data_IF_546336132194
#
_entry.id   IF_546336132194
#
_cell.length_a   1.000
_cell.length_b   1.000
_cell.length_c   1.000
_cell.angle_alpha   90.00
_cell.angle_beta   90.00
_cell.angle_gamma   90.00
#
_symmetry.space_group_name_H-M   'P 1'
#
loop_
_entity.id
_entity.type
_entity.pdbx_description
1 polymer ?
#
# COMPACT_ATOMS: atom_id res chain seq x y z
N UNK A 1 -18.38 -3.54 18.31
CA UNK A 1 -17.29 -4.62 18.33
C UNK A 1 -16.04 -4.58 16.99
N UNK A 2 -15.42 -4.03 17.70
CA UNK A 2 -13.92 -4.01 16.55
C UNK A 2 -13.72 -5.09 16.45
N UNK A 3 -14.06 -6.22 15.14
CA UNK A 3 -13.70 -7.23 14.14
C UNK A 3 -12.03 -6.69 14.49
N UNK A 4 -11.28 -8.26 14.81
CA UNK A 4 -9.81 -8.07 14.53
C UNK A 4 -9.57 -8.34 13.04
N UNK A 5 -9.26 -7.29 12.74
CA UNK A 5 -8.46 -7.53 11.07
C UNK A 5 -7.50 -8.38 11.25
N UNK A 6 -6.37 -8.48 11.86
CA UNK A 6 -5.20 -8.88 11.76
C UNK A 6 -4.96 -10.19 12.86
N UNK A 7 -4.75 -11.27 12.06
CA UNK A 7 -4.00 -12.08 13.04
C UNK A 7 -2.46 -11.48 13.60
N UNK A 8 -1.84 -10.42 13.35
CA UNK A 8 -0.93 -9.70 13.72
C UNK A 8 -0.93 -8.63 14.41
N UNK A 9 -0.97 -8.46 15.72
CA UNK A 9 -0.77 -7.43 16.46
C UNK A 9 0.12 -6.54 16.36
N UNK A 10 -0.80 -5.33 15.42
CA UNK A 10 -0.17 -4.16 14.93
C UNK A 10 0.50 -3.41 16.50
N UNK A 11 1.59 -2.97 16.72
CA UNK A 11 1.65 -2.10 17.96
C UNK A 11 0.73 -0.69 17.57
N UNK A 12 0.53 -0.60 18.08
CA UNK A 12 -0.79 0.55 18.14
C UNK A 12 0.39 1.92 18.64
N UNK A 13 1.99 1.98 19.07
CA UNK A 13 2.50 2.87 19.12
C UNK A 13 3.09 3.14 17.61
N UNK A 14 2.84 2.07 16.65
CA UNK A 14 3.06 2.24 15.13
C UNK A 14 2.15 3.04 14.36
N UNK A 15 1.15 2.77 15.00
CA UNK A 15 -0.56 3.08 14.26
C UNK A 15 -0.74 4.75 14.51
N UNK A 16 -0.31 5.46 16.05
CA UNK A 16 -0.01 6.04 16.49
C UNK A 16 1.13 7.44 16.11
N UNK A 17 1.80 6.74 15.48
CA UNK A 17 3.57 7.37 14.74
C UNK A 17 2.75 7.46 13.33
N UNK A 18 2.20 6.98 12.93
CA UNK A 18 1.46 7.17 11.58
C UNK A 18 0.89 8.42 11.26
N UNK A 19 -0.22 8.47 12.36
CA UNK A 19 -1.46 9.62 12.70
C UNK A 19 -0.82 10.98 13.18
N UNK A 20 0.71 10.78 13.85
CA UNK A 20 1.38 11.81 14.11
C UNK A 20 1.64 12.94 13.18
N UNK A 21 2.04 14.16 13.65
CA UNK A 21 3.03 14.91 12.53
C UNK A 21 3.86 14.72 12.58
N UNK A 22 4.51 14.78 11.44
CA UNK A 22 6.14 14.85 11.42
C UNK A 22 6.18 13.24 11.04
N UNK A 23 7.72 12.60 11.43
CA UNK A 23 8.28 11.03 10.81
C UNK A 23 8.46 10.35 11.71
N UNK A 24 8.44 9.11 11.97
CA UNK A 24 8.69 8.35 12.64
C UNK A 24 10.59 7.79 12.15
N UNK A 25 11.14 7.40 13.36
CA UNK A 25 12.59 6.50 13.79
C UNK A 25 12.80 5.68 12.50
N UNK A 26 11.75 5.12 11.83
CA UNK A 26 12.13 4.66 10.33
C UNK A 26 11.21 4.25 9.11
N UNK A 27 11.50 5.50 8.63
CA UNK A 27 10.57 5.63 7.15
C UNK A 27 10.92 5.12 6.32
N UNK A 28 12.34 4.69 5.76
CA UNK A 28 12.66 3.61 4.74
C UNK A 28 13.89 2.73 5.10
N UNK A 29 13.88 1.34 5.42
CA UNK A 29 14.62 0.25 5.76
C UNK A 29 13.61 -0.77 6.28
N UNK A 30 14.05 -1.53 7.44
CA UNK A 30 13.67 -2.74 7.73
C UNK A 30 14.11 -2.79 9.18
N UNK A 31 13.65 -4.05 10.28
CA UNK A 31 13.89 -4.66 11.44
C UNK A 31 13.33 -5.80 11.74
N UNK A 32 13.87 -6.76 12.18
CA UNK A 32 13.87 -8.32 12.36
C UNK A 32 12.79 -7.71 13.88
N UNK A 33 11.93 -8.00 14.29
CA UNK A 33 10.99 -7.92 15.77
C UNK A 33 11.31 -9.33 16.36
N UNK A 34 11.21 -8.99 17.42
CA UNK A 34 11.65 -10.13 18.41
C UNK A 34 10.56 -11.64 18.09
N UNK A 35 9.65 -11.35 17.32
CA UNK A 35 9.28 -12.62 17.55
C UNK A 35 9.22 -13.26 16.00
N UNK A 36 10.05 -13.00 15.46
CA UNK A 36 10.79 -13.68 13.88
C UNK A 36 10.16 -12.70 12.80
N UNK A 37 9.24 -11.46 13.19
CA UNK A 37 8.34 -11.20 11.66
C UNK A 37 9.63 -10.32 10.99
N UNK A 38 9.37 -9.92 9.72
CA UNK A 38 10.51 -8.32 9.81
C UNK A 38 9.57 -7.75 9.55
N UNK A 39 10.03 -6.72 10.15
CA UNK A 39 8.80 -4.90 9.90
C UNK A 39 9.83 -4.07 8.69
N UNK A 40 9.50 -4.07 7.56
CA UNK A 40 9.18 -3.28 6.50
C UNK A 40 8.60 -1.76 6.17
N UNK A 41 9.47 -0.61 5.87
CA UNK A 41 8.76 0.89 6.06
C UNK A 41 9.67 1.25 4.50
N UNK A 42 8.79 2.02 3.81
CA UNK A 42 9.58 3.01 2.97
C UNK A 42 8.54 4.21 2.96
N UNK A 43 8.97 5.07 2.13
CA UNK A 43 8.96 6.43 1.98
C UNK A 43 8.55 7.35 0.68
N UNK A 44 7.65 7.70 -0.13
CA UNK A 44 8.19 8.17 -1.22
C UNK A 44 7.25 9.27 -1.03
N UNK A 45 7.51 10.43 -2.16
CA UNK A 45 7.03 11.79 -2.30
C UNK A 45 6.50 11.57 -3.65
N UNK A 46 5.00 12.36 -3.75
CA UNK A 46 4.52 12.50 -4.86
C UNK A 46 4.16 13.79 -5.00
N UNK A 47 5.02 14.51 -5.39
CA UNK A 47 5.38 15.73 -6.31
C UNK A 47 3.77 15.74 -7.18
N UNK A 48 3.28 17.35 -6.99
CA UNK A 48 2.46 17.66 -7.51
C UNK A 48 0.99 16.64 -7.66
N UNK A 49 0.77 15.56 -6.80
CA UNK A 49 -0.22 14.62 -6.80
C UNK A 49 -0.75 14.83 -5.43
N UNK A 50 -2.35 14.48 -5.55
CA UNK A 50 -2.81 14.75 -3.47
C UNK A 50 -3.00 13.07 -3.82
N UNK A 51 -3.58 12.91 -2.21
CA UNK A 51 -4.05 11.45 -2.22
C UNK A 51 -5.36 10.69 -2.21
N UNK A 52 -6.17 12.33 -2.92
CA UNK A 52 -7.31 11.68 -3.98
C UNK A 52 -6.63 10.82 -5.03
N UNK A 53 -5.47 11.64 -5.65
CA UNK A 53 -5.34 10.96 -6.90
C UNK A 53 -4.62 9.20 -6.69
N UNK A 54 -4.00 9.04 -5.29
CA UNK A 54 -3.79 7.91 -4.96
C UNK A 54 -4.88 6.98 -5.07
N UNK A 55 -5.88 7.28 -4.22
CA UNK A 55 -7.11 6.67 -4.10
C UNK A 55 -8.04 6.43 -5.43
N UNK A 56 -7.91 7.32 -6.37
CA UNK A 56 -8.22 7.08 -7.74
C UNK A 56 -7.86 5.84 -8.62
N UNK A 57 -6.19 5.99 -8.13
CA UNK A 57 -5.53 5.04 -9.09
C UNK A 57 -6.02 3.75 -8.14
N UNK A 58 -5.98 3.10 -6.93
CA UNK A 58 -6.51 1.94 -6.48
C UNK A 58 -7.56 1.72 -6.39
N UNK A 59 -8.61 2.61 -6.25
CA UNK A 59 -10.15 2.90 -6.38
C UNK A 59 -10.63 2.43 -7.58
N UNK A 60 -10.06 2.60 -8.89
CA UNK A 60 -11.01 3.16 -9.79
C UNK A 60 -10.09 2.60 -11.40
N UNK A 61 -8.82 3.43 -11.47
CA UNK A 61 -8.03 3.22 -12.40
C UNK A 61 -7.41 1.79 -12.88
N UNK A 62 -7.06 1.37 -11.36
CA UNK A 62 -6.22 -0.14 -11.63
C UNK A 62 -7.40 -0.90 -11.80
N UNK A 63 -7.23 -1.89 -12.84
CA UNK A 63 -8.31 -2.50 -13.58
C UNK A 63 -8.46 -3.86 -14.00
N UNK A 64 -6.78 -3.93 -14.69
CA UNK A 64 -6.42 -4.81 -15.75
C UNK A 64 -5.23 -4.95 -15.73
N UNK A 65 -4.47 -5.94 -16.27
CA UNK A 65 -3.08 -5.98 -16.53
C UNK A 65 -1.91 -5.12 -17.56
N UNK A 66 -3.16 -4.27 -17.77
CA UNK A 66 -2.81 -3.27 -19.03
C UNK A 66 -1.92 -2.00 -18.05
N UNK A 67 -3.24 -1.98 -16.91
CA UNK A 67 -2.76 -0.36 -16.09
C UNK A 67 -1.76 -1.04 -14.75
N UNK A 68 -1.45 -2.64 -15.02
CA UNK A 68 -0.60 -2.80 -13.53
C UNK A 68 0.75 -2.64 -14.15
N UNK A 69 0.55 -3.30 -15.58
CA UNK A 69 2.10 -2.89 -16.01
C UNK A 69 2.45 -1.40 -16.47
N UNK A 70 1.39 -0.80 -16.47
CA UNK A 70 2.36 0.67 -16.50
C UNK A 70 2.86 1.06 -14.96
N UNK A 71 2.24 0.31 -14.23
CA UNK A 71 2.91 1.50 -12.62
C UNK A 71 4.52 0.25 -12.87
N UNK A 72 4.32 -0.82 -12.65
CA UNK A 72 5.58 -1.16 -12.97
C UNK A 72 6.56 -2.34 -14.10
N UNK A 73 7.34 -2.70 -14.26
CA UNK A 73 7.49 -3.60 -15.39
C UNK A 73 7.68 -4.48 -15.05
N UNK A 74 7.84 -4.75 -13.33
CA UNK A 74 7.97 -6.19 -13.02
C UNK A 74 6.73 -6.87 -12.20
N UNK A 75 5.83 -6.14 -12.85
CA UNK A 75 4.06 -6.62 -12.38
C UNK A 75 3.98 -7.68 -13.98
N UNK A 76 3.11 -8.82 -13.99
CA UNK A 76 2.93 -9.49 -14.92
C UNK A 76 1.39 -9.82 -15.35
N UNK A 77 0.67 -10.18 -14.01
CA UNK A 77 -0.31 -10.24 -14.17
C UNK A 77 -1.47 -9.78 -13.33
N UNK A 78 -2.53 -9.22 -13.75
CA UNK A 78 -3.53 -8.70 -12.64
C UNK A 78 -4.79 -8.93 -12.57
N UNK A 79 -5.92 -8.97 -11.57
CA UNK A 79 -7.28 -9.07 -12.11
C UNK A 79 -7.41 -8.65 -10.13
N UNK A 80 -8.92 -7.88 -10.37
CA UNK A 80 -10.00 -7.68 -8.96
C UNK A 80 -10.72 -9.38 -8.98
N UNK A 81 -11.04 -9.92 -7.75
CA UNK A 81 -11.54 -10.67 -7.52
C UNK A 81 -13.44 -9.52 -8.28
N UNK A 82 -14.57 -10.94 -7.65
CA UNK A 82 -16.05 -10.21 -8.38
C UNK A 82 -16.46 -9.46 -6.53
N UNK A 83 -15.68 -9.08 -5.74
CA UNK A 83 -16.16 -8.27 -4.89
C UNK A 83 -15.84 -6.59 -4.95
N UNK A 84 -14.97 -6.08 -5.90
CA UNK A 84 -14.61 -4.95 -6.32
C UNK A 84 -15.39 -4.15 -6.88
N UNK A 85 -15.36 -2.98 -6.03
CA UNK A 85 -16.66 -2.13 -6.47
C UNK A 85 -16.02 -0.42 -7.03
N UNK A 86 -16.38 -0.36 -7.68
CA UNK A 86 -16.16 0.62 -8.45
C UNK A 86 -16.04 2.06 -7.10
N UNK A 87 -14.71 2.73 -7.39
CA UNK A 87 -14.45 4.15 -6.73
C UNK A 87 -13.86 3.47 -5.11
N UNK A 88 -13.49 2.36 -4.86
CA UNK A 88 -13.05 1.71 -3.68
C UNK A 88 -12.52 0.26 -3.94
N UNK A 89 -11.26 0.14 -3.11
CA UNK A 89 -11.09 -1.17 -3.58
C UNK A 89 -10.99 -2.29 -2.00
N UNK A 90 -11.47 -1.76 -0.93
CA UNK A 90 -11.99 -1.94 0.26
C UNK A 90 -13.03 -3.39 -0.25
N UNK A 91 -12.78 -4.41 0.59
CA UNK A 91 -13.52 -5.70 0.60
C UNK A 91 -13.04 -6.81 -0.29
N UNK A 92 -12.45 -5.76 -1.59
CA UNK A 92 -11.77 -6.43 -3.11
C UNK A 92 -10.67 -7.21 -2.79
N UNK A 93 -10.43 -8.41 -3.41
CA UNK A 93 -9.09 -8.84 -3.93
C UNK A 93 -8.00 -8.70 -4.79
N UNK A 94 -7.03 -8.11 -4.83
CA UNK A 94 -6.17 -8.16 -5.89
C UNK A 94 -5.19 -9.48 -6.26
N UNK A 95 -5.63 -9.47 -7.10
CA UNK A 95 -4.67 -11.02 -7.58
C UNK A 95 -3.93 -10.97 -8.83
N UNK A 96 -2.46 -10.64 -8.12
CA UNK A 96 -1.32 -10.36 -9.15
C UNK A 96 -0.31 -11.74 -9.42
N UNK A 97 0.75 -11.38 -9.74
CA UNK A 97 1.92 -12.04 -9.95
C UNK A 97 2.78 -10.49 -10.55
N UNK A 98 4.10 -10.49 -9.83
CA UNK A 98 5.06 -9.68 -9.66
C UNK A 98 6.33 -10.12 -9.16
N UNK A 99 7.55 -9.59 -10.37
CA UNK A 99 9.03 -9.82 -9.35
C UNK A 99 9.26 -9.20 -8.60
N UNK A 100 9.75 -10.01 -7.40
CA UNK A 100 10.67 -9.57 -6.49
C UNK A 100 11.74 -10.08 -6.41
N UNK A 101 12.38 -9.61 -6.86
CA UNK A 101 14.12 -9.79 -7.15
C UNK A 101 13.96 -10.75 -8.65
N UNK A 102 14.66 -11.81 -8.40
CA UNK A 102 14.60 -12.81 -9.68
C UNK A 102 13.75 -14.25 -9.41
N UNK A 103 12.68 -13.83 -8.47
CA UNK A 103 11.38 -14.88 -8.25
C UNK A 103 10.04 -14.11 -8.58
N UNK A 104 9.33 -14.62 -9.05
CA UNK A 104 8.23 -14.71 -9.60
C UNK A 104 7.21 -15.01 -8.72
N UNK A 105 6.65 -13.84 -7.42
CA UNK A 105 5.52 -14.15 -6.44
C UNK A 105 3.91 -13.99 -7.19
N UNK A 106 3.37 -15.26 -6.68
CA UNK A 106 1.82 -15.06 -7.23
C UNK A 106 1.24 -14.61 -5.58
N UNK A 107 0.64 -13.28 -5.92
CA UNK A 107 0.25 -12.88 -4.49
C UNK A 107 -1.73 -12.33 -4.66
N UNK A 108 -2.59 -12.87 -3.66
CA UNK A 108 -3.48 -12.30 -3.29
C UNK A 108 -3.32 -11.12 -2.24
N UNK A 109 -3.94 -9.54 -2.30
CA UNK A 109 -3.88 -8.84 -1.38
C UNK A 109 -5.45 -8.58 -1.12
N UNK A 110 -5.70 -8.95 -0.17
CA UNK A 110 -7.02 -8.91 0.32
C UNK A 110 -7.58 -6.90 1.62
N UNK A 111 -8.04 -6.23 0.78
CA UNK A 111 -7.89 -4.87 1.27
C UNK A 111 -9.08 -4.80 2.44
N UNK A 112 -8.42 -4.16 3.57
CA UNK A 112 -10.13 -3.71 4.48
C UNK A 112 -10.34 -2.29 4.60
N UNK A 113 -10.78 -2.39 5.48
CA UNK A 113 -11.58 -0.65 5.84
C UNK A 113 -10.88 -0.17 6.67
N UNK A 114 -9.95 1.19 6.21
CA UNK A 114 -9.13 1.70 7.45
C UNK A 114 -9.48 1.86 8.43
N UNK A 115 -10.55 2.04 8.90
CA UNK A 115 -11.60 2.16 10.43
C UNK A 115 -11.42 0.93 10.79
N UNK A 116 -11.15 -0.09 10.31
CA UNK A 116 -10.41 -1.60 11.10
C UNK A 116 -9.13 -1.31 12.21
N UNK A 117 -8.40 -0.29 11.22
CA UNK A 117 -7.31 -0.58 12.28
C UNK A 117 -6.68 0.98 13.27
N UNK A 118 -6.84 1.97 12.26
CA UNK A 118 -6.86 3.31 12.18
C UNK A 118 -8.04 4.21 13.12
N UNK A 119 -7.95 5.05 13.95
CA UNK A 119 -8.74 5.96 14.33
C UNK A 119 -8.76 7.16 13.23
N UNK A 120 -9.91 6.99 12.03
CA UNK A 120 -10.08 7.67 11.17
C UNK A 120 -10.57 8.79 11.73
N UNK A 121 -11.33 9.13 12.62
CA UNK A 121 -11.50 10.60 12.85
C UNK A 121 -10.33 11.84 13.44
N UNK A 122 -9.02 10.71 12.97
CA UNK A 122 -8.01 12.12 13.17
C UNK A 122 -7.26 12.42 11.75
N UNK A 123 -7.78 11.53 10.27
CA UNK A 123 -7.23 11.70 9.21
C UNK A 123 -7.22 13.13 8.83
N UNK A 124 -8.33 13.87 9.10
CA UNK A 124 -8.48 15.34 8.90
C UNK A 124 -7.25 15.84 9.41
N UNK A 125 -7.26 15.87 10.63
CA UNK A 125 -5.81 16.43 11.75
C UNK A 125 -4.86 16.03 10.91
N UNK A 126 -4.58 15.03 10.74
CA UNK A 126 -3.39 14.13 10.32
C UNK A 126 -3.05 14.48 8.34
N UNK A 127 -3.94 15.12 7.64
CA UNK A 127 -3.64 15.47 6.38
C UNK A 127 -3.52 14.11 5.51
N UNK A 128 -4.84 13.02 6.30
CA UNK A 128 -4.78 11.84 5.83
C UNK A 128 -5.52 11.85 5.03
N UNK A 129 -5.35 11.60 3.49
CA UNK A 129 -6.45 11.46 2.26
C UNK A 129 -6.37 10.92 1.75
N UNK A 130 -5.87 9.84 1.41
CA UNK A 130 -5.72 7.73 1.44
C UNK A 130 -5.29 6.94 2.80
N UNK A 131 -5.64 5.95 2.91
CA UNK A 131 -5.37 4.99 3.44
C UNK A 131 -6.02 3.56 2.94
N UNK A 132 -4.85 2.75 2.92
CA UNK A 132 -5.12 1.20 2.17
C UNK A 132 -4.70 0.74 3.40
N UNK A 133 -5.01 -0.08 3.67
CA UNK A 133 -4.98 -1.53 4.59
C UNK A 133 -5.25 -3.20 4.03
N UNK A 134 -4.18 -4.17 4.14
CA UNK A 134 -4.12 -5.17 2.87
C UNK A 134 -3.58 -6.32 3.88
N UNK A 135 -3.85 -7.67 3.88
CA UNK A 135 -3.43 -9.02 4.16
C UNK A 135 -2.46 -8.94 2.62
N UNK A 136 -1.78 -9.51 2.87
CA UNK A 136 -1.15 -10.69 1.45
C UNK A 136 -1.07 -12.43 1.92
N UNK A 137 -1.71 -12.54 1.02
CA UNK A 137 -1.86 -14.73 1.05
C UNK A 137 -0.77 -14.65 -0.30
N UNK A 138 -1.01 -16.46 -0.11
CA UNK A 138 -0.10 -17.23 -1.42
C UNK A 138 -1.70 -17.56 -2.06
N UNK A 139 -2.01 -18.19 -3.03
CA UNK A 139 -2.52 -18.97 -4.14
C UNK A 139 -3.65 -20.10 -3.34
N UNK A 140 -2.87 -20.53 -2.10
CA UNK A 140 -3.55 -21.21 -1.27
C UNK A 140 -4.21 -20.57 0.23
N UNK A 141 -4.07 -19.39 0.26
CA UNK A 141 -4.30 -18.59 0.89
C UNK A 141 -3.79 -18.29 2.55
N UNK A 142 -2.98 -18.74 2.57
CA UNK A 142 -1.61 -18.96 3.53
C UNK A 142 -1.14 -17.10 3.51
N UNK A 143 -1.43 -16.60 4.84
CA UNK A 143 -1.47 -15.26 4.67
C UNK A 143 0.14 -15.24 5.43
N UNK A 144 1.33 -14.20 4.77
CA UNK A 144 2.62 -14.54 4.75
C UNK A 144 2.98 -12.92 5.08
N UNK A 145 1.96 -12.12 4.53
CA UNK A 145 2.10 -10.45 5.45
C UNK A 145 1.04 -9.54 5.28
N UNK A 146 0.85 -8.52 5.58
CA UNK A 146 0.50 -7.22 6.02
C UNK A 146 0.96 -5.84 5.42
N UNK A 147 0.10 -4.80 5.30
CA UNK A 147 0.77 -4.00 4.85
C UNK A 147 -0.26 -2.87 5.32
N UNK A 148 0.17 -1.40 5.46
CA UNK A 148 -0.82 -0.16 5.76
C UNK A 148 0.53 0.97 4.85
N UNK A 149 -0.55 1.54 4.05
CA UNK A 149 -0.36 2.72 3.17
C UNK A 149 -1.02 3.99 3.82
N UNK A 150 -0.52 5.38 3.89
CA UNK A 150 -0.97 6.19 4.33
C UNK A 150 -0.24 7.29 3.41
N UNK A 151 -1.50 7.91 3.29
CA UNK A 151 -1.04 9.01 2.19
C UNK A 151 -1.84 10.35 2.47
N UNK A 152 -0.71 11.54 3.14
CA UNK A 152 -0.54 12.78 3.48
C UNK A 152 -0.91 13.47 2.76
N UNK A 153 -1.60 14.54 2.81
CA UNK A 153 -1.05 15.74 1.86
C UNK A 153 -0.29 16.47 2.21
N UNK A 154 0.40 17.15 1.38
CA UNK A 154 1.32 18.51 1.74
C UNK A 154 1.34 19.30 1.05
N UNK A 155 2.43 20.64 1.40
CA UNK A 155 2.84 22.06 0.31
C UNK A 155 2.94 21.79 -1.05
N UNK A 156 3.80 20.37 -1.21
CA UNK A 156 4.39 20.17 -2.08
C UNK A 156 3.48 19.19 -3.63
N UNK A 157 3.03 18.59 -2.85
CA UNK A 157 1.98 17.69 -3.42
C UNK A 157 1.19 16.49 -2.01
N UNK A 158 1.68 15.31 -2.31
CA UNK A 158 1.59 14.67 -0.99
C UNK A 158 2.80 13.60 -0.79
N UNK A 159 2.88 12.83 -0.40
CA UNK A 159 3.63 11.51 0.46
C UNK A 159 3.29 10.26 0.86
N UNK A 160 3.38 9.22 0.54
CA UNK A 160 3.17 7.72 0.92
C UNK A 160 4.04 7.67 1.81
N UNK A 161 3.99 6.75 2.94
CA UNK A 161 4.23 6.18 4.42
C UNK A 161 3.62 4.56 4.24
N UNK A 162 4.44 3.63 3.79
CA UNK A 162 4.13 2.33 3.66
C UNK A 162 4.94 1.68 4.91
N UNK A 163 4.32 0.69 5.57
CA UNK A 163 4.59 -0.11 6.54
C UNK A 163 3.83 -1.85 6.02
N UNK A 164 4.95 -2.54 6.71
CA UNK A 164 4.53 -3.71 5.99
C UNK A 164 5.70 -4.78 7.29
N UNK A 165 4.97 -5.93 7.35
CA UNK A 165 5.04 -6.68 8.60
C UNK A 165 4.89 -8.20 7.27
N UNK A 166 6.14 -8.70 7.06
CA UNK A 166 6.58 -10.38 6.65
C UNK A 166 6.56 -11.13 7.40
N UNK A 167 6.08 -12.05 7.68
CA UNK A 167 5.93 -13.64 8.43
C UNK A 167 6.67 -14.69 7.92
N UNK A 168 7.49 -14.94 8.44
CA UNK A 168 8.70 -16.26 7.91
C UNK A 168 9.81 -14.97 6.90
N UNK A 169 9.49 -14.08 6.63
CA UNK A 169 10.35 -13.14 6.28
C UNK A 169 11.62 -13.11 6.22
N UNK A 170 12.78 -13.11 5.26
CA UNK A 170 13.85 -13.01 5.34
C UNK A 170 14.47 -11.48 4.97
N UNK A 171 15.77 -10.94 5.55
CA UNK A 171 16.60 -9.80 5.34
C UNK A 171 16.28 -9.49 3.76
N UNK A 172 17.00 -10.50 3.01
CA UNK A 172 16.54 -10.35 1.80
C UNK A 172 15.35 -9.95 0.98
N UNK A 173 13.99 -10.66 1.45
CA UNK A 173 12.93 -10.66 1.08
C UNK A 173 12.63 -9.28 1.30
N UNK A 174 12.71 -8.45 2.32
CA UNK A 174 12.60 -7.21 3.25
C UNK A 174 13.72 -5.92 1.99
N UNK A 175 14.70 -6.54 1.85
CA UNK A 175 15.12 -5.43 0.62
C UNK A 175 14.78 -5.71 -0.49
N UNK A 176 14.60 -6.59 -0.73
CA UNK A 176 13.90 -7.03 -2.59
C UNK A 176 12.63 -6.04 -2.14
N UNK A 177 11.63 -6.17 -0.93
CA UNK A 177 10.54 -5.73 -1.06
C UNK A 177 10.42 -4.07 -1.07
N UNK A 178 11.19 -3.70 0.15
CA UNK A 178 11.88 -2.06 -0.30
C UNK A 178 11.84 -1.72 -1.44
N UNK A 179 13.43 -2.18 -2.43
CA UNK A 179 13.29 -1.90 -3.66
C UNK A 179 12.31 -1.53 -4.31
N UNK A 180 11.27 -2.90 -4.37
CA UNK A 180 10.28 -2.91 -5.61
C UNK A 180 9.63 -1.83 -5.14
N UNK A 181 8.86 -1.69 -3.95
CA UNK A 181 8.22 -0.40 -3.52
C UNK A 181 8.35 0.75 -3.36
N UNK A 182 9.92 1.10 -3.39
CA UNK A 182 9.95 2.12 -3.98
C UNK A 182 10.14 2.64 -5.57
N UNK A 183 10.57 1.62 -6.13
CA UNK A 183 10.37 2.25 -7.48
C UNK A 183 9.28 1.80 -7.77
N UNK A 184 8.32 1.25 -7.59
CA UNK A 184 6.99 1.10 -8.55
C UNK A 184 6.14 2.34 -7.75
N UNK A 185 6.12 2.99 -6.78
CA UNK A 185 5.74 4.16 -5.84
C UNK A 185 6.42 5.31 -6.76
N UNK A 186 7.75 5.34 -7.02
CA UNK A 186 8.38 6.20 -7.40
C UNK A 186 8.03 6.07 -9.19
N UNK A 187 7.48 5.28 -9.56
CA UNK A 187 6.91 5.11 -11.04
C UNK A 187 5.57 6.05 -10.86
N UNK A 188 5.13 5.55 -10.11
CA UNK A 188 3.47 6.14 -9.87
C UNK A 188 3.12 7.48 -9.47
N UNK A 189 4.11 7.98 -8.84
CA UNK A 189 4.60 9.67 -8.41
C UNK A 189 5.24 10.77 -9.88
N UNK A 190 5.35 9.92 -10.98
CA UNK A 190 5.92 10.34 -11.69
C UNK A 190 5.37 10.52 -12.97
N UNK A 191 4.05 9.50 -13.23
CA UNK A 191 3.02 9.89 -14.27
C UNK A 191 1.61 10.06 -13.42
N UNK A 192 0.75 9.67 -11.94
CA UNK A 192 -0.26 9.90 -11.44
C UNK A 192 -0.35 11.60 -12.38
N UNK A 193 0.10 12.24 -11.63
CA UNK A 193 -0.71 13.53 -12.22
C UNK A 193 -1.25 14.19 -13.56
N UNK A 194 -0.49 13.70 -14.01
CA UNK A 194 -0.64 13.98 -16.06
C UNK A 194 -1.83 12.96 -16.18
N UNK A 195 -1.96 11.66 -16.20
CA UNK A 195 -2.59 10.74 -16.19
C UNK A 195 -4.04 10.99 -15.27
N UNK A 196 -4.18 11.37 -14.03
CA UNK A 196 -4.94 11.98 -13.65
C UNK A 196 -5.97 12.84 -14.12
N UNK A 197 -5.18 14.13 -14.66
CA UNK A 197 -5.81 15.37 -15.13
C UNK A 197 -6.14 14.73 -16.68
N UNK A 198 -5.35 13.84 -17.69
CA UNK A 198 -6.31 13.15 -18.63
C UNK A 198 -7.84 12.82 -18.47
N UNK A 199 -7.72 11.47 -17.58
CA UNK A 199 -9.39 10.99 -17.94
C UNK A 199 -10.17 11.29 -17.05
N UNK A 200 -9.83 12.70 -16.10
CA UNK A 200 -10.74 13.30 -15.30
C UNK A 200 -11.08 14.27 -16.11
N UNK A 201 -10.58 14.84 -17.35
CA UNK A 201 -10.49 16.21 -18.20
C UNK A 201 -12.40 16.07 -18.54
N UNK A 202 -13.47 16.49 -18.20
CA UNK A 202 -14.74 16.56 -18.45
C UNK A 202 -15.79 16.10 -17.56
N UNK A 203 -15.15 15.34 -16.20
CA UNK A 203 -16.52 15.48 -15.09
C UNK A 203 -16.19 16.74 -14.46
#
# INVERSE_FOLDING_TARGET
>A
MKKEMTRYDIPKEILDEMLAPGYGPLETGYKVLPDGKVFAATYTRFPYAKGRMVAWWFGTFLHNTQSYKLWHPDHTTFVWDDQKKSGTCVGATHISEEYLGDQLVPMRIKFYDPSDVFDVSKFEESHISCALVAEISGPDGIVFGMFLHIVRDTSFGCEMRNRFWLIGGTEEAAKGLIKHNLEEMGSLAEFLPGLFLRENQGA
#
